data_IF_492451394170
#
_entry.id   IF_492451394170
#
_cell.length_a   1.000
_cell.length_b   1.000
_cell.length_c   1.000
_cell.angle_alpha   90.00
_cell.angle_beta   90.00
_cell.angle_gamma   90.00
#
_symmetry.space_group_name_H-M   'P 1'
#
loop_
_entity.id
_entity.type
_entity.pdbx_description
1 polymer ?
#
# COMPACT_ATOMS: atom_id res chain seq x y z
N UNK A 1 29.12 -2.30 -3.67
CA UNK A 1 27.24 -2.91 -3.37
C UNK A 1 26.81 -1.85 -2.51
N UNK A 2 27.52 -1.74 -1.20
CA UNK A 2 26.77 -0.91 0.40
C UNK A 2 26.29 0.27 -0.27
N UNK A 3 26.77 1.15 -0.71
CA UNK A 3 26.01 2.84 -1.44
C UNK A 3 24.67 2.52 -2.14
N UNK A 4 24.72 1.51 -2.87
CA UNK A 4 23.47 1.72 -3.41
C UNK A 4 22.11 1.33 -2.55
N UNK A 5 22.29 0.55 -1.87
CA UNK A 5 21.50 0.20 -0.96
C UNK A 5 20.96 1.34 0.14
N UNK A 6 21.98 2.28 0.62
CA UNK A 6 21.89 3.41 1.34
C UNK A 6 21.26 4.11 0.47
N UNK A 7 21.56 4.75 -0.59
CA UNK A 7 20.82 5.35 -1.32
C UNK A 7 19.07 4.93 -1.64
N UNK A 8 19.16 3.82 -1.97
CA UNK A 8 16.94 3.45 -1.91
C UNK A 8 16.97 3.49 -0.41
N UNK A 9 17.28 3.08 0.66
CA UNK A 9 17.35 3.24 1.93
C UNK A 9 16.43 4.98 2.19
N UNK A 10 17.21 6.12 1.40
CA UNK A 10 17.40 7.22 1.60
C UNK A 10 15.97 7.82 0.83
N UNK A 11 16.11 8.00 0.16
CA UNK A 11 14.90 8.05 -1.66
C UNK A 11 13.68 7.48 -1.02
N UNK A 12 13.55 6.02 -0.32
CA UNK A 12 12.55 5.36 -0.04
C UNK A 12 11.72 6.61 1.58
N UNK A 13 12.89 6.54 2.14
CA UNK A 13 11.96 6.99 3.37
C UNK A 13 11.53 8.71 3.49
N UNK A 14 12.45 9.80 2.19
CA UNK A 14 11.39 10.95 1.78
C UNK A 14 10.69 10.83 0.85
N UNK A 15 10.20 9.65 -0.09
CA UNK A 15 8.89 9.41 -0.50
C UNK A 15 7.92 8.94 0.16
N UNK A 16 8.12 8.02 1.08
CA UNK A 16 7.24 7.47 2.56
C UNK A 16 6.58 8.38 3.11
N UNK A 17 7.42 9.31 3.66
CA UNK A 17 7.22 11.12 4.66
C UNK A 17 6.56 11.80 3.79
N UNK A 18 6.68 12.25 2.22
CA UNK A 18 6.03 12.81 1.60
C UNK A 18 5.25 12.53 1.35
N UNK A 19 4.28 11.34 0.62
CA UNK A 19 3.33 10.67 0.80
C UNK A 19 2.60 10.42 1.77
N UNK A 20 3.01 10.09 3.26
CA UNK A 20 1.57 10.56 4.60
C UNK A 20 1.60 12.01 4.77
N UNK A 21 2.75 12.94 4.63
CA UNK A 21 1.86 14.44 4.42
C UNK A 21 1.19 15.17 4.24
N UNK A 22 1.22 14.39 2.64
CA UNK A 22 0.18 14.80 1.84
C UNK A 22 -1.13 14.04 1.75
N UNK A 23 -1.59 13.10 2.60
CA UNK A 23 -2.17 12.05 2.62
C UNK A 23 -2.48 11.07 0.89
N UNK A 24 -1.70 11.01 0.14
CA UNK A 24 -1.28 10.63 -0.89
C UNK A 24 -1.83 9.08 -1.06
N UNK A 25 -1.51 8.32 0.49
CA UNK A 25 -1.84 7.11 0.49
C UNK A 25 -3.48 6.96 0.68
N UNK A 26 -3.85 5.49 0.77
CA UNK A 26 -5.10 5.17 0.84
C UNK A 26 -5.15 4.88 2.56
N UNK A 27 -6.17 5.00 2.89
CA UNK A 27 -6.30 5.22 4.22
C UNK A 27 -6.34 3.57 4.83
N UNK A 28 -6.57 2.71 3.80
CA UNK A 28 -6.92 1.33 3.65
C UNK A 28 -5.86 0.23 3.25
N UNK A 29 -4.91 1.33 2.92
CA UNK A 29 -3.44 0.57 2.05
C UNK A 29 -2.54 0.28 3.41
N UNK A 30 -2.16 -1.01 3.99
CA UNK A 30 -1.21 -1.08 4.62
C UNK A 30 0.22 -1.53 3.86
N UNK A 31 0.39 -1.48 2.71
CA UNK A 31 1.82 -1.76 1.53
C UNK A 31 2.97 -0.77 2.08
N UNK A 32 3.31 -0.79 1.67
CA UNK A 32 4.63 0.77 1.98
C UNK A 32 4.53 1.71 3.01
N UNK A 33 3.73 1.44 4.03
CA UNK A 33 3.71 2.36 5.09
C UNK A 33 4.06 1.89 6.20
N UNK A 34 4.49 2.99 7.45
CA UNK A 34 5.11 2.90 8.67
C UNK A 34 3.69 2.31 9.81
N UNK A 35 4.46 1.28 10.54
CA UNK A 35 3.64 1.03 11.43
C UNK A 35 2.03 0.21 11.16
N UNK A 36 2.22 -0.22 9.84
CA UNK A 36 1.08 -1.06 8.98
C UNK A 36 1.79 -2.50 8.60
N UNK A 37 0.97 -3.50 8.53
CA UNK A 37 1.42 -4.78 8.57
C UNK A 37 0.93 -5.65 7.49
N UNK A 38 0.82 -6.61 6.89
CA UNK A 38 0.16 -7.93 6.73
C UNK A 38 -0.71 -8.12 7.36
N UNK A 39 -0.29 -8.09 8.57
CA UNK A 39 -1.41 -8.95 9.69
C UNK A 39 -2.47 -7.86 10.05
N UNK A 40 -1.81 -6.63 10.08
CA UNK A 40 -3.00 -5.25 10.27
C UNK A 40 -4.04 -5.13 9.40
N UNK A 41 -3.49 -5.63 8.26
CA UNK A 41 -4.88 -5.60 7.07
C UNK A 41 -5.38 -6.50 6.87
N UNK A 42 -4.84 -7.90 7.12
CA UNK A 42 -5.42 -9.12 7.49
C UNK A 42 -6.92 -8.90 8.51
N UNK A 43 -6.53 -8.43 10.16
CA UNK A 43 -7.17 -8.16 11.06
C UNK A 43 -8.47 -7.10 10.80
N UNK A 44 -8.11 -6.28 10.41
CA UNK A 44 -8.93 -5.25 9.66
C UNK A 44 -9.51 -5.15 8.36
N UNK A 45 -9.77 -6.27 7.76
CA UNK A 45 -10.44 -7.21 6.63
C UNK A 45 -11.54 -7.80 7.23
N UNK A 46 -11.10 -8.60 8.52
CA UNK A 46 -11.48 -9.54 9.02
C UNK A 46 -13.00 -8.30 9.75
N UNK A 47 -12.42 -7.85 10.42
CA UNK A 47 -13.46 -7.11 11.33
C UNK A 47 -14.43 -6.28 10.58
N UNK A 48 -14.22 -5.98 9.53
CA UNK A 48 -14.89 -5.58 8.22
C UNK A 48 -16.13 -6.32 8.18
N UNK A 49 -15.33 -7.63 7.71
CA UNK A 49 -16.47 -8.74 7.36
C UNK A 49 -17.46 -8.99 8.49
N UNK A 50 -17.00 -9.14 10.23
CA UNK A 50 -17.63 -9.41 10.84
C UNK A 50 -18.29 -8.58 11.04
N UNK A 51 -18.21 -7.29 11.33
CA UNK A 51 -19.55 -6.44 10.82
C UNK A 51 -20.64 -6.44 9.97
N UNK A 52 -20.54 -6.62 9.20
CA UNK A 52 -21.26 -7.16 7.48
C UNK A 52 -22.17 -8.19 8.02
N UNK A 53 -21.58 -8.76 8.32
CA UNK A 53 -22.53 -10.63 9.09
C UNK A 53 -23.41 -10.18 10.13
N UNK A 54 -22.99 -9.07 11.42
CA UNK A 54 -23.62 -8.80 12.76
C UNK A 54 -25.23 -7.83 12.18
N UNK A 55 -24.63 -7.53 10.80
CA UNK A 55 -25.93 -6.89 10.45
C UNK A 55 -26.48 -7.28 9.29
N UNK A 56 -26.28 -8.72 8.89
CA UNK A 56 -27.08 -9.40 8.36
C UNK A 56 -26.58 -8.93 6.40
N UNK A 57 -25.40 -8.08 6.05
CA UNK A 57 -25.44 -7.61 4.97
C UNK A 57 -24.70 -8.81 4.24
N UNK A 58 -24.71 -9.09 3.11
CA UNK A 58 -24.07 -10.14 2.17
C UNK A 58 -22.76 -9.34 1.72
N UNK A 59 -21.66 -9.97 1.91
CA UNK A 59 -20.21 -9.28 1.52
C UNK A 59 -19.67 -10.42 0.73
N UNK A 60 -19.36 -9.72 -0.41
CA UNK A 60 -18.36 -10.44 -1.11
C UNK A 60 -16.74 -9.70 -1.74
N UNK A 61 -16.14 -10.48 -1.24
CA UNK A 61 -14.25 -10.63 -1.64
C UNK A 61 -14.03 -10.85 -3.05
N UNK A 62 -13.51 -9.93 -3.40
CA UNK A 62 -12.69 -9.93 -4.83
C UNK A 62 -10.91 -10.17 -4.66
N UNK A 63 -10.21 -10.84 -4.54
CA UNK A 63 -8.82 -11.02 -4.26
C UNK A 63 -8.01 -10.96 -5.96
N UNK A 64 -7.27 -9.88 -6.22
CA UNK A 64 -6.90 -9.30 -7.06
C UNK A 64 -5.16 -8.86 -6.85
N UNK A 65 -4.25 -9.63 -7.99
CA UNK A 65 -2.80 -9.36 -8.06
C UNK A 65 -2.73 -8.69 -9.51
N UNK A 66 -1.30 -8.23 -9.46
CA UNK A 66 -0.73 -7.65 -10.81
C UNK A 66 0.45 -8.63 -10.72
N UNK A 67 0.29 -8.89 -12.05
CA UNK A 67 1.35 -10.06 -12.48
C UNK A 67 2.42 -8.87 -12.97
N UNK A 68 3.30 -9.20 -12.62
CA UNK A 68 5.12 -8.73 -12.62
C UNK A 68 4.75 -6.81 -12.73
N UNK A 69 4.35 -6.64 -11.30
CA UNK A 69 4.09 -5.34 -11.26
C UNK A 69 4.90 -4.19 -11.05
N UNK A 70 6.19 -4.41 -10.32
CA UNK A 70 7.39 -4.02 -10.73
C UNK A 70 7.90 -3.65 -12.69
N UNK A 71 7.97 -5.13 -13.02
CA UNK A 71 8.34 -5.28 -14.52
C UNK A 71 7.97 -4.34 -15.65
N UNK A 72 6.16 -4.44 -15.42
CA UNK A 72 5.18 -3.87 -16.16
C UNK A 72 5.38 -2.39 -15.97
N UNK A 73 5.44 -1.70 -14.84
CA UNK A 73 5.02 -0.46 -14.57
C UNK A 73 5.52 0.62 -15.73
N UNK A 74 5.09 1.90 -16.42
CA UNK A 74 5.23 2.57 -17.19
C UNK A 74 5.80 3.81 -16.05
N UNK A 75 7.04 3.40 -16.57
CA UNK A 75 7.59 5.12 -15.86
C UNK A 75 7.77 6.31 -16.24
N UNK A 76 6.70 6.33 -17.03
CA UNK A 76 6.37 7.80 -17.62
C UNK A 76 5.05 8.55 -16.90
N UNK A 77 4.52 7.28 -16.70
CA UNK A 77 3.59 7.81 -15.40
C UNK A 77 4.18 7.74 -14.35
N UNK A 78 4.82 6.66 -13.68
CA UNK A 78 5.28 7.21 -12.39
C UNK A 78 5.60 8.40 -12.09
N UNK A 79 6.54 8.71 -13.25
CA UNK A 79 7.46 10.29 -12.67
C UNK A 79 6.68 11.34 -13.02
N UNK A 80 5.21 11.12 -14.23
CA UNK A 80 4.36 12.56 -13.92
C UNK A 80 3.29 12.38 -12.73
N UNK A 81 3.20 11.22 -11.94
CA UNK A 81 2.24 11.03 -10.70
C UNK A 81 3.06 11.26 -9.58
N UNK A 82 4.78 11.73 -9.59
CA UNK A 82 5.71 11.98 -8.71
C UNK A 82 5.64 13.98 -8.81
N UNK A 83 4.80 14.63 -9.05
CA UNK A 83 4.95 16.27 -8.95
C UNK A 83 3.99 16.46 -7.89
#
# INVERSE_FOLDING_TARGET
>A
MGGLVLMVKIVKKYVVVHLEKNKAFNDGQHGFRTGRSCLSQLLEHYQTLLEYRKKDIIAHVIYTHFAKAFDKTDYNKVLYSAN
#
